data_IF_584589079005
#
_entry.id   IF_584589079005
#
_cell.length_a   1.000
_cell.length_b   1.000
_cell.length_c   1.000
_cell.angle_alpha   90.00
_cell.angle_beta   90.00
_cell.angle_gamma   90.00
#
_symmetry.space_group_name_H-M   'P 1'
#
loop_
_entity.id
_entity.type
_entity.pdbx_description
1 polymer ?
#
# COMPACT_ATOMS: atom_id res chain seq x y z
N UNK A 1 15.08 1.83 14.50
CA UNK A 1 15.05 0.77 13.93
C UNK A 1 15.63 1.17 12.97
N UNK A 2 15.49 1.85 11.27
CA UNK A 2 15.65 1.94 10.27
C UNK A 2 16.80 3.92 10.84
N UNK A 3 17.67 3.93 10.37
CA UNK A 3 18.85 4.85 10.75
C UNK A 3 20.01 4.80 10.44
N UNK A 4 20.67 6.17 9.28
CA UNK A 4 19.92 7.29 9.72
C UNK A 4 18.71 7.57 8.53
N UNK A 5 17.53 7.94 8.73
CA UNK A 5 16.16 8.15 7.99
C UNK A 5 15.73 10.00 8.00
N UNK A 6 16.91 10.60 8.58
CA UNK A 6 16.41 11.91 8.87
C UNK A 6 15.83 13.22 8.15
N UNK A 7 16.23 12.70 6.80
CA UNK A 7 15.98 13.41 5.72
C UNK A 7 15.37 13.26 4.06
N UNK A 8 14.57 13.69 3.35
CA UNK A 8 14.39 12.89 2.18
C UNK A 8 15.32 12.34 1.22
N UNK A 9 16.84 12.54 1.66
CA UNK A 9 17.89 12.39 0.70
C UNK A 9 18.30 11.29 1.81
N UNK A 10 17.98 10.63 2.76
CA UNK A 10 18.69 9.65 3.52
C UNK A 10 17.22 8.85 4.07
N UNK A 11 15.63 8.56 3.02
CA UNK A 11 14.95 8.00 3.27
C UNK A 11 15.18 6.48 3.55
N UNK A 12 14.69 5.91 4.19
CA UNK A 12 14.59 4.53 3.76
C UNK A 12 13.57 3.74 3.05
N UNK A 13 14.21 3.20 2.19
CA UNK A 13 13.64 2.64 0.72
C UNK A 13 12.98 1.10 1.26
N UNK A 14 11.61 1.82 0.60
CA UNK A 14 10.94 0.51 1.44
C UNK A 14 10.51 -0.40 0.17
N UNK A 15 11.06 0.13 -1.40
CA UNK A 15 10.81 0.02 -2.39
C UNK A 15 9.47 -0.66 -3.15
N UNK A 16 9.29 -1.18 -4.33
CA UNK A 16 7.70 -1.13 -4.51
C UNK A 16 6.71 -1.86 -3.98
N UNK A 17 5.74 -1.12 -3.40
CA UNK A 17 5.04 -1.86 -2.51
C UNK A 17 3.64 -1.76 -3.20
N UNK A 18 2.72 -2.81 -2.75
CA UNK A 18 0.95 -2.58 -2.54
C UNK A 18 0.79 -2.48 -1.29
N UNK A 19 0.78 -3.91 -0.45
CA UNK A 19 0.61 -3.08 1.33
C UNK A 19 2.02 -3.37 2.27
N UNK A 20 2.05 -3.18 3.19
CA UNK A 20 2.77 -3.16 4.09
C UNK A 20 2.65 -2.97 5.58
N UNK A 21 3.26 -3.57 6.44
CA UNK A 21 3.37 -3.17 7.48
C UNK A 21 4.54 -3.58 8.44
N UNK A 22 5.25 -2.09 8.73
CA UNK A 22 6.15 -2.18 9.68
C UNK A 22 5.97 -1.61 11.41
N UNK A 23 6.26 -2.60 12.17
CA UNK A 23 5.43 -2.72 13.29
C UNK A 23 6.66 -2.32 14.56
N UNK A 24 7.11 -1.68 15.59
CA UNK A 24 7.60 -1.37 16.91
C UNK A 24 8.96 -0.26 15.88
N UNK A 25 8.18 0.57 14.77
CA UNK A 25 9.64 1.57 14.99
C UNK A 25 9.33 2.86 15.98
N UNK A 26 10.67 3.17 15.88
CA UNK A 26 11.17 4.19 17.26
C UNK A 26 11.02 5.36 16.17
N UNK A 27 10.92 6.64 17.04
CA UNK A 27 11.27 8.13 17.05
C UNK A 27 12.44 7.84 18.32
N UNK A 28 13.82 8.14 17.14
CA UNK A 28 14.84 8.10 18.66
C UNK A 28 15.09 9.22 19.16
N UNK A 29 14.87 10.64 18.57
CA UNK A 29 14.93 11.90 19.45
C UNK A 29 14.07 12.71 19.17
N UNK A 30 13.95 13.59 20.20
CA UNK A 30 13.25 14.82 20.57
C UNK A 30 13.35 15.66 18.66
N UNK A 31 12.54 16.14 18.12
CA UNK A 31 12.65 16.98 16.99
C UNK A 31 13.51 15.98 15.79
N UNK A 32 13.16 14.80 15.74
CA UNK A 32 13.01 13.74 14.47
C UNK A 32 12.01 13.65 13.51
N UNK A 33 12.52 13.68 12.56
CA UNK A 33 11.75 13.41 11.25
C UNK A 33 12.14 11.93 10.69
N UNK A 34 11.27 10.70 10.67
CA UNK A 34 11.48 9.41 9.82
C UNK A 34 10.93 9.60 8.43
N UNK A 35 11.97 9.24 7.78
CA UNK A 35 11.68 9.65 6.07
C UNK A 35 11.29 8.25 5.73
N UNK A 36 10.75 7.54 4.55
CA UNK A 36 10.46 6.49 4.24
C UNK A 36 10.02 6.57 3.00
N UNK A 37 10.57 6.18 1.85
CA UNK A 37 10.39 5.95 0.58
C UNK A 37 9.73 4.67 -0.31
N UNK A 38 9.13 4.92 -1.14
CA UNK A 38 8.56 4.02 -1.73
C UNK A 38 7.89 4.61 -2.87
N UNK A 39 7.74 3.26 -3.71
CA UNK A 39 7.57 2.99 -5.28
C UNK A 39 6.28 2.46 -5.22
N UNK A 40 4.87 3.48 -5.74
CA UNK A 40 4.00 2.84 -5.82
C UNK A 40 3.94 1.70 -6.74
N UNK A 41 3.23 0.46 -6.64
CA UNK A 41 3.45 -0.50 -7.94
C UNK A 41 2.42 -0.41 -8.51
N UNK A 42 0.83 0.23 -8.64
CA UNK A 42 -0.18 0.33 -9.50
C UNK A 42 -0.38 1.65 -9.20
N UNK A 43 -1.60 2.36 -9.79
CA UNK A 43 -1.70 3.44 -9.62
C UNK A 43 -3.22 3.21 -9.02
N UNK A 44 -3.65 4.52 -8.16
CA UNK A 44 -4.81 4.40 -7.10
C UNK A 44 -5.12 5.08 -5.92
N UNK A 45 -5.26 4.51 -4.93
CA UNK A 45 -5.67 5.04 -3.70
C UNK A 45 -4.34 4.77 -2.81
N UNK A 46 -3.41 5.22 -2.32
CA UNK A 46 -2.57 4.92 -1.07
C UNK A 46 -3.03 5.22 0.07
N UNK A 47 -3.20 4.72 1.01
CA UNK A 47 -3.60 4.44 2.66
C UNK A 47 -2.68 4.69 3.19
N UNK A 48 -2.26 5.42 4.22
CA UNK A 48 -1.24 5.48 5.12
C UNK A 48 -1.96 5.46 6.70
N UNK A 49 -1.24 4.98 7.51
CA UNK A 49 -1.90 4.99 8.70
C UNK A 49 -0.28 4.89 9.67
N UNK A 50 -0.72 5.51 10.74
CA UNK A 50 0.67 5.20 11.70
C UNK A 50 -0.51 5.16 13.20
N UNK A 51 0.11 3.75 13.89
CA UNK A 51 -0.44 3.56 15.00
C UNK A 51 0.28 3.67 16.34
N UNK A 52 0.05 4.92 17.49
CA UNK A 52 0.76 5.01 18.54
C UNK A 52 0.01 5.83 19.89
N UNK A 53 0.86 5.51 20.42
CA UNK A 53 0.33 6.05 21.99
C UNK A 53 0.82 7.28 22.33
N UNK A 54 -0.79 8.39 22.12
CA UNK A 54 -0.55 9.97 22.51
C UNK A 54 -0.46 10.15 23.89
N UNK A 55 -0.06 9.10 24.72
CA UNK A 55 0.12 9.58 26.31
C UNK A 55 1.85 9.63 26.73
N UNK A 56 2.60 9.06 24.57
CA UNK A 56 4.26 9.45 25.00
C UNK A 56 4.36 10.42 24.22
N UNK A 57 3.67 11.78 23.99
CA UNK A 57 3.54 12.86 22.57
C UNK A 57 2.83 12.33 21.58
N UNK A 58 2.52 13.14 20.86
CA UNK A 58 1.74 13.11 19.89
C UNK A 58 2.43 12.94 18.31
N UNK A 59 2.06 12.10 17.18
CA UNK A 59 3.09 12.22 16.16
C UNK A 59 2.31 12.90 14.72
N UNK A 60 3.07 13.45 13.89
CA UNK A 60 2.58 13.54 12.63
C UNK A 60 2.97 13.00 11.49
N UNK A 61 1.62 12.69 10.88
CA UNK A 61 1.94 11.84 9.23
C UNK A 61 2.09 12.76 8.01
N UNK A 62 2.36 13.02 7.59
CA UNK A 62 2.57 13.56 5.78
C UNK A 62 3.27 12.65 4.84
N UNK A 63 2.50 12.93 3.69
CA UNK A 63 3.10 12.16 2.65
C UNK A 63 3.40 13.20 1.23
N UNK A 64 4.25 13.29 0.50
CA UNK A 64 4.95 13.84 -0.13
C UNK A 64 5.16 13.00 -1.68
N UNK A 65 5.05 13.64 -3.00
CA UNK A 65 5.40 13.30 -4.21
C UNK A 65 6.81 13.56 -3.95
N UNK A 66 7.32 12.71 -5.73
CA UNK A 66 8.92 12.80 -6.03
C UNK A 66 9.54 14.23 -6.12
N UNK A 67 9.16 15.02 -5.95
CA UNK A 67 9.47 16.33 -6.09
C UNK A 67 9.19 16.97 -4.56
N UNK A 68 9.35 16.33 -3.70
CA UNK A 68 9.30 16.90 -2.16
C UNK A 68 7.35 17.79 -1.98
N UNK A 69 6.86 17.43 -2.99
CA UNK A 69 5.31 18.24 -2.90
C UNK A 69 4.37 17.77 -1.74
N UNK A 70 3.75 18.26 -0.11
CA UNK A 70 3.26 17.56 0.33
C UNK A 70 1.99 17.34 -0.29
N UNK A 71 1.64 15.76 -0.50
CA UNK A 71 0.04 15.97 -1.06
C UNK A 71 -0.71 15.80 0.14
N UNK A 72 -0.63 14.90 1.32
CA UNK A 72 -1.72 14.93 2.51
C UNK A 72 -1.02 14.84 3.84
N UNK A 73 -1.87 15.39 4.90
CA UNK A 73 -1.06 14.81 6.39
C UNK A 73 -1.95 14.99 7.06
N UNK A 74 -2.03 14.22 8.24
CA UNK A 74 -2.63 14.07 9.36
C UNK A 74 -1.91 15.06 10.55
N UNK A 75 -2.81 15.59 11.17
CA UNK A 75 -2.19 16.23 12.28
C UNK A 75 -3.10 16.04 14.11
N UNK A 76 -3.48 14.75 13.86
CA UNK A 76 -5.12 14.94 14.92
C UNK A 76 -3.90 14.62 16.44
N UNK A 77 -5.04 14.41 17.40
CA UNK A 77 -4.04 14.09 19.08
C UNK A 77 -4.82 12.56 18.96
N UNK A 78 -4.78 11.80 17.96
CA UNK A 78 -5.59 10.43 17.88
C UNK A 78 -4.25 9.55 18.40
N UNK A 79 -4.59 8.23 18.66
CA UNK A 79 -3.85 7.02 19.37
C UNK A 79 -3.33 7.28 17.77
N UNK A 80 -3.87 7.60 16.41
CA UNK A 80 -3.87 6.92 14.91
C UNK A 80 -3.40 8.86 14.06
N UNK A 81 -2.59 8.11 13.34
CA UNK A 81 -2.94 9.18 12.07
C UNK A 81 -3.23 8.11 10.95
N UNK A 82 -3.90 8.83 9.38
CA UNK A 82 -4.10 8.17 8.52
C UNK A 82 -4.36 9.09 7.54
N UNK A 83 -3.94 8.85 6.44
CA UNK A 83 -4.03 9.98 4.80
C UNK A 83 -4.16 8.79 4.01
N UNK A 84 -5.16 9.62 3.18
CA UNK A 84 -5.53 8.74 1.60
C UNK A 84 -5.10 9.85 0.34
N UNK A 85 -4.09 9.61 -0.23
CA UNK A 85 -3.94 9.97 -1.26
C UNK A 85 -3.76 9.08 -2.79
N UNK A 86 -3.92 9.71 -3.67
CA UNK A 86 -3.72 9.35 -5.29
C UNK A 86 -2.49 9.61 -5.84
N UNK A 87 -2.22 7.87 -6.19
CA UNK A 87 -1.01 7.68 -6.52
C UNK A 87 -0.79 7.37 -7.93
N UNK A 88 0.52 7.56 -8.87
CA UNK A 88 0.48 6.72 -10.20
C UNK A 88 1.64 5.76 -9.78
N UNK A 89 1.20 4.53 -10.76
CA UNK A 89 1.80 3.65 -10.52
C UNK A 89 3.54 3.44 -11.16
N UNK A 90 4.82 2.88 -10.47
CA UNK A 90 5.88 3.36 -10.77
C UNK A 90 6.51 4.42 -10.54
N UNK A 91 5.50 5.13 -9.92
CA UNK A 91 6.50 6.98 -9.27
C UNK A 91 6.55 6.68 -8.14
N UNK A 92 7.54 7.48 -7.40
CA UNK A 92 8.18 7.75 -6.10
C UNK A 92 7.25 8.36 -5.62
N UNK A 93 7.10 8.10 -4.16
CA UNK A 93 6.41 8.81 -2.84
C UNK A 93 7.10 8.91 -1.38
N UNK A 94 7.53 9.62 -0.52
CA UNK A 94 7.73 9.74 0.72
C UNK A 94 6.72 9.77 1.33
N UNK A 95 6.68 9.14 3.05
CA UNK A 95 6.28 9.13 3.70
C UNK A 95 7.23 9.36 4.56
N UNK A 96 6.55 10.57 5.37
CA UNK A 96 7.47 11.34 6.96
C UNK A 96 6.71 11.46 7.85
N UNK A 97 7.04 10.86 9.51
CA UNK A 97 6.36 10.85 10.49
C UNK A 97 7.38 11.70 11.24
N UNK A 98 6.83 12.16 12.00
CA UNK A 98 7.30 13.65 13.01
C UNK A 98 6.86 13.52 14.25
N UNK A 99 7.71 13.28 15.67
CA UNK A 99 7.24 13.59 16.54
C UNK A 99 7.23 14.99 17.06
N UNK A 100 5.56 15.27 17.34
CA UNK A 100 5.15 16.86 17.43
C UNK A 100 5.87 17.53 18.73
N UNK A 101 6.50 18.30 19.02
CA UNK A 101 7.52 18.71 19.99
C UNK A 101 8.75 18.40 20.13
N UNK A 102 9.10 17.41 21.33
CA UNK A 102 9.85 16.88 21.86
C UNK A 102 9.60 15.38 21.80
N UNK A 103 8.06 15.03 21.49
CA UNK A 103 7.67 13.75 21.24
C UNK A 103 8.96 12.64 20.59
N UNK A 104 9.38 11.39 21.62
CA UNK A 104 9.68 10.10 21.04
C UNK A 104 9.20 9.25 21.35
N UNK A 105 8.98 8.35 20.31
CA UNK A 105 8.24 7.10 20.86
C UNK A 105 8.88 5.74 20.43
N UNK A 106 8.69 4.77 21.22
CA UNK A 106 9.73 3.59 20.93
C UNK A 106 9.25 2.33 20.15
N UNK A 107 7.81 2.63 19.47
CA UNK A 107 7.09 1.43 19.06
C UNK A 107 5.97 1.94 18.32
N UNK A 108 6.04 2.90 17.25
CA UNK A 108 5.14 3.33 16.41
C UNK A 108 4.55 2.40 15.35
N UNK A 109 3.63 1.77 15.21
CA UNK A 109 3.17 1.01 13.85
C UNK A 109 3.30 1.98 12.40
N UNK A 110 3.57 1.53 11.58
CA UNK A 110 3.41 2.22 10.05
C UNK A 110 3.11 1.26 9.15
N UNK A 111 1.55 1.41 8.95
CA UNK A 111 1.02 0.28 8.11
C UNK A 111 0.84 1.37 6.57
N UNK A 112 1.37 0.96 5.32
CA UNK A 112 0.62 1.35 4.07
C UNK A 112 -0.20 0.48 3.12
N UNK A 113 -1.40 0.70 2.55
CA UNK A 113 -2.00 -0.02 2.13
C UNK A 113 -2.66 0.54 0.73
N UNK A 114 -1.41 0.49 -0.41
CA UNK A 114 -1.38 0.69 -1.57
C UNK A 114 -2.30 0.24 -2.58
N UNK A 115 -2.57 0.87 -3.49
CA UNK A 115 -2.99 0.53 -4.46
C UNK A 115 -3.33 -1.00 -5.17
N UNK A 116 -4.16 -2.22 -5.14
CA UNK A 116 -4.18 -3.32 -5.74
C UNK A 116 -3.95 -3.18 -7.14
N UNK A 117 -2.92 -3.91 -7.83
CA UNK A 117 -2.87 -3.80 -9.18
C UNK A 117 -4.26 -4.74 -9.83
N UNK A 118 -4.07 -4.62 -11.09
CA UNK A 118 -5.06 -5.56 -11.82
C UNK A 118 -5.12 -6.88 -11.23
N UNK A 119 -6.41 -7.51 -10.97
CA UNK A 119 -6.76 -8.86 -10.13
C UNK A 119 -6.20 -9.63 -11.18
N UNK A 120 -5.22 -10.82 -11.28
CA UNK A 120 -5.03 -11.98 -11.92
C UNK A 120 -6.00 -12.64 -11.56
N UNK A 121 -6.61 -13.24 -13.25
CA UNK A 121 -7.28 -14.13 -13.04
C UNK A 121 -6.83 -15.19 -13.67
N UNK A 122 -7.16 -16.71 -12.57
CA UNK A 122 -6.53 -17.78 -13.62
C UNK A 122 -7.98 -18.29 -14.45
N UNK A 123 -7.55 -18.76 -15.73
CA UNK A 123 -8.64 -19.40 -16.48
C UNK A 123 -8.55 -20.35 -17.20
N UNK A 124 -8.89 -21.62 -16.85
CA UNK A 124 -9.20 -23.22 -16.88
C UNK A 124 -10.06 -23.21 -17.84
N UNK A 125 -9.50 -24.19 -19.38
CA UNK A 125 -10.33 -24.79 -20.28
C UNK A 125 -11.04 -26.26 -19.43
N UNK A 126 -12.31 -26.83 -18.99
CA UNK A 126 -12.42 -27.79 -18.52
C UNK A 126 -14.05 -28.23 -19.03
N UNK A 127 -14.76 -29.77 -19.29
CA UNK A 127 -16.61 -29.47 -19.58
C UNK A 127 -16.82 -29.67 -18.20
N UNK A 128 -17.63 -29.09 -17.91
CA UNK A 128 -17.90 -28.16 -16.59
C UNK A 128 -19.61 -28.80 -16.41
N UNK A 129 -20.40 -29.38 -17.39
CA UNK A 129 -21.63 -29.54 -17.69
C UNK A 129 -22.09 -31.12 -18.19
N UNK A 130 -21.04 -31.47 -18.69
CA UNK A 130 -21.19 -32.84 -19.19
C UNK A 130 -20.96 -33.17 -20.90
N UNK A 131 -21.37 -31.45 -21.42
CA UNK A 131 -22.14 -32.09 -23.06
C UNK A 131 -20.41 -32.29 -23.85
N UNK A 132 -19.32 -32.97 -23.54
CA UNK A 132 -18.62 -32.95 -24.58
C UNK A 132 -17.91 -31.46 -24.89
N UNK A 133 -18.11 -30.24 -24.50
CA UNK A 133 -17.23 -29.31 -24.96
C UNK A 133 -16.55 -28.56 -23.81
N UNK A 134 -15.57 -27.60 -24.04
CA UNK A 134 -14.76 -26.89 -23.07
C UNK A 134 -15.12 -25.97 -22.41
N UNK A 135 -15.83 -25.59 -21.26
CA UNK A 135 -16.36 -24.82 -20.58
C UNK A 135 -15.07 -23.75 -20.08
N UNK A 136 -15.40 -22.24 -19.48
CA UNK A 136 -14.11 -21.66 -19.32
C UNK A 136 -14.95 -21.42 -17.48
N UNK A 137 -13.70 -21.59 -16.79
CA UNK A 137 -13.73 -21.19 -15.45
C UNK A 137 -12.75 -20.44 -15.09
N UNK A 138 -13.15 -19.38 -14.26
CA UNK A 138 -12.34 -18.22 -14.10
C UNK A 138 -12.51 -18.29 -12.30
N UNK A 139 -10.79 -17.89 -12.27
CA UNK A 139 -10.79 -18.11 -11.03
C UNK A 139 -9.93 -16.24 -10.60
N UNK A 140 -10.91 -15.49 -9.45
CA UNK A 140 -10.45 -14.30 -8.90
C UNK A 140 -9.60 -14.34 -8.17
N UNK A 141 -7.79 -13.90 -8.80
CA UNK A 141 -6.92 -13.83 -7.83
C UNK A 141 -6.66 -13.33 -6.23
N UNK A 142 -7.58 -12.27 -6.11
CA UNK A 142 -7.58 -11.76 -4.63
C UNK A 142 -8.65 -12.75 -3.97
N UNK A 143 -10.20 -12.51 -3.97
CA UNK A 143 -10.83 -13.29 -3.40
C UNK A 143 -10.61 -14.85 -3.44
N UNK A 144 -9.68 -15.33 -4.43
CA UNK A 144 -10.29 -16.86 -4.43
C UNK A 144 -11.49 -17.26 -5.14
N UNK A 145 -12.64 -16.24 -5.70
CA UNK A 145 -13.59 -17.00 -5.80
C UNK A 145 -13.60 -17.54 -7.33
N UNK A 146 -14.68 -18.71 -7.24
CA UNK A 146 -14.46 -19.09 -8.99
C UNK A 146 -15.76 -18.97 -9.24
N UNK A 147 -16.02 -18.34 -11.00
CA UNK A 147 -16.88 -18.15 -11.59
C UNK A 147 -16.46 -19.31 -12.82
N UNK A 148 -17.98 -19.93 -13.53
CA UNK A 148 -18.20 -20.85 -14.79
C UNK A 148 -18.85 -20.12 -15.67
N UNK A 149 -18.25 -20.57 -17.01
CA UNK A 149 -19.18 -20.23 -18.23
C UNK A 149 -19.47 -21.30 -18.93
N UNK A 150 -20.66 -21.89 -19.10
CA UNK A 150 -20.60 -22.60 -20.03
C UNK A 150 -20.93 -22.50 -20.95
N UNK A 151 -19.98 -22.89 -22.27
CA UNK A 151 -19.58 -22.76 -23.74
C UNK A 151 -20.40 -23.47 -24.59
N UNK A 152 -20.97 -23.23 -26.07
CA UNK A 152 -21.26 -24.46 -26.77
C UNK A 152 -20.78 -24.41 -27.41
N UNK A 153 -19.23 -24.58 -27.45
CA UNK A 153 -17.97 -25.23 -28.27
C UNK A 153 -18.08 -23.70 -29.06
N UNK A 154 -16.64 -23.28 -29.82
CA UNK A 154 -15.93 -22.66 -30.29
C UNK A 154 -16.03 -22.99 -32.12
N UNK A 155 -17.07 -22.42 -32.98
CA UNK A 155 -17.38 -22.54 -34.03
C UNK A 155 -15.90 -22.03 -35.16
N UNK A 156 -15.08 -22.27 -35.39
CA UNK A 156 -14.20 -21.98 -36.74
C UNK A 156 -14.38 -21.13 -37.82
N UNK A 157 -14.56 -19.71 -37.16
CA UNK A 157 -14.89 -18.54 -38.67
C UNK A 157 -14.17 -19.09 -39.73
N UNK A 158 -14.71 -19.16 -40.76
CA UNK A 158 -13.84 -19.25 -42.44
C UNK A 158 -13.81 -18.33 -42.47
N UNK A 159 -12.93 -17.20 -42.90
CA UNK A 159 -12.62 -16.18 -43.42
C UNK A 159 -12.37 -16.60 -45.20
#
# INVERSE_FOLDING_TARGET
RFEPNDSFGAATDLGTLGDLTEADLPIHEPYKFDFYLLTAAYSGTLNVDILFSNSLGDLTLYVYDSSPSRLAYSISTRDYESVSVAVTGGETYYVVVFGSADATHPDYDLVIDGPQGPQSVSVYACDLDGDGKSDLLWREGSTGKYAGTLMNGLSKGQN
#
